data_IF_521527729182
#
_entry.id   IF_521527729182
#
_cell.length_a   1.000
_cell.length_b   1.000
_cell.length_c   1.000
_cell.angle_alpha   90.00
_cell.angle_beta   90.00
_cell.angle_gamma   90.00
#
_symmetry.space_group_name_H-M   'P 1'
#
loop_
_entity.id
_entity.type
_entity.pdbx_description
1 polymer ?
#
# COMPACT_ATOMS: atom_id res chain seq x y z
N UNK A 1 -35.87 -45.84 -10.91
CA UNK A 1 -34.58 -46.31 -9.87
C UNK A 1 -33.77 -45.32 -10.35
N UNK A 2 -32.60 -45.51 -11.18
CA UNK A 2 -31.08 -45.72 -11.50
C UNK A 2 -31.23 -44.04 -11.66
N UNK A 3 -32.25 -43.60 -12.35
CA UNK A 3 -31.65 -42.23 -13.23
C UNK A 3 -31.94 -41.02 -12.28
N UNK A 4 -32.77 -41.35 -11.06
CA UNK A 4 -32.64 -40.27 -9.95
C UNK A 4 -31.67 -40.29 -9.06
N UNK A 5 -30.79 -41.33 -8.70
CA UNK A 5 -29.97 -41.99 -7.64
C UNK A 5 -28.91 -41.41 -8.63
N UNK A 6 -28.21 -41.02 -10.06
CA UNK A 6 -27.32 -40.25 -10.49
C UNK A 6 -27.61 -38.65 -10.89
N UNK A 7 -28.78 -37.98 -10.67
CA UNK A 7 -29.16 -36.67 -10.48
C UNK A 7 -28.65 -35.89 -9.15
N UNK A 8 -29.47 -36.88 -8.25
CA UNK A 8 -29.08 -36.64 -7.06
C UNK A 8 -27.53 -36.54 -6.15
N UNK A 9 -26.70 -37.55 -7.03
CA UNK A 9 -25.67 -37.82 -6.75
C UNK A 9 -24.55 -36.44 -7.37
N UNK A 10 -24.74 -35.94 -8.66
CA UNK A 10 -24.11 -35.09 -9.49
C UNK A 10 -24.73 -33.58 -8.47
N UNK A 11 -25.91 -33.41 -8.18
CA UNK A 11 -25.73 -32.26 -7.46
C UNK A 11 -25.25 -32.37 -6.28
N UNK A 12 -24.74 -33.42 -5.10
CA UNK A 12 -24.33 -33.31 -4.10
C UNK A 12 -22.74 -33.28 -4.31
N UNK A 13 -21.89 -33.74 -5.35
CA UNK A 13 -21.01 -33.22 -6.36
C UNK A 13 -20.21 -31.76 -6.27
N UNK A 14 -21.86 -31.12 -7.10
CA UNK A 14 -21.42 -29.95 -7.67
C UNK A 14 -21.31 -29.21 -6.24
N UNK A 15 -22.45 -29.17 -5.22
CA UNK A 15 -22.64 -28.37 -4.27
C UNK A 15 -21.23 -28.59 -3.41
N UNK A 16 -20.33 -29.52 -2.99
CA UNK A 16 -19.40 -29.88 -2.45
C UNK A 16 -18.23 -28.82 -3.18
N UNK A 17 -18.57 -28.90 -4.88
CA UNK A 17 -17.34 -28.26 -4.99
C UNK A 17 -17.40 -26.59 -4.64
N UNK A 18 -18.55 -26.74 -4.79
CA UNK A 18 -19.28 -24.92 -4.76
C UNK A 18 -18.61 -24.61 -3.34
N UNK A 19 -18.97 -25.63 -2.17
CA UNK A 19 -18.85 -25.36 -1.09
C UNK A 19 -17.04 -25.05 -0.18
N UNK A 20 -16.41 -26.44 -1.24
CA UNK A 20 -14.77 -25.88 -0.94
C UNK A 20 -14.23 -24.64 -1.65
N UNK A 21 -14.72 -23.98 -3.20
CA UNK A 21 -14.20 -22.98 -3.29
C UNK A 21 -14.51 -21.53 -2.92
N UNK A 22 -16.14 -21.57 -1.69
CA UNK A 22 -16.81 -20.75 -1.15
C UNK A 22 -15.56 -20.64 0.24
N UNK A 23 -15.38 -21.28 0.92
CA UNK A 23 -14.30 -21.99 1.81
C UNK A 23 -13.03 -21.45 1.75
N UNK A 24 -12.35 -21.91 0.26
CA UNK A 24 -11.35 -21.08 0.01
C UNK A 24 -11.36 -19.61 -0.32
N UNK A 25 -12.26 -19.48 -0.77
CA UNK A 25 -12.31 -17.85 -1.40
C UNK A 25 -12.46 -16.74 0.18
N UNK A 26 -13.42 -17.28 1.13
CA UNK A 26 -13.21 -17.23 2.58
C UNK A 26 -11.94 -17.07 3.04
N UNK A 27 -11.10 -17.84 3.18
CA UNK A 27 -9.52 -17.94 3.65
C UNK A 27 -8.47 -17.09 2.94
N UNK A 28 -8.70 -17.16 1.56
CA UNK A 28 -8.18 -15.64 0.83
C UNK A 28 -8.39 -14.14 1.33
N UNK A 29 -9.44 -14.02 1.65
CA UNK A 29 -10.05 -12.73 2.10
C UNK A 29 -9.63 -12.30 3.39
N UNK A 30 -9.43 -13.67 4.36
CA UNK A 30 -9.17 -13.47 5.43
C UNK A 30 -7.40 -13.12 5.69
N UNK A 31 -6.82 -13.94 4.87
CA UNK A 31 -4.93 -13.77 4.68
C UNK A 31 -5.17 -12.43 4.34
N UNK A 32 -5.24 -12.00 3.53
CA UNK A 32 -5.43 -10.55 2.32
C UNK A 32 -5.93 -9.16 3.59
N UNK A 33 -6.86 -9.71 4.00
CA UNK A 33 -7.52 -8.65 5.48
C UNK A 33 -6.23 -8.56 6.59
N UNK A 34 -5.87 -9.73 6.89
CA UNK A 34 -4.53 -9.63 7.74
C UNK A 34 -3.35 -9.18 7.37
N UNK A 35 -3.14 -9.35 5.99
CA UNK A 35 -2.10 -8.74 5.12
C UNK A 35 -2.22 -7.37 5.46
N UNK A 36 -3.12 -6.76 4.86
CA UNK A 36 -3.75 -5.35 5.30
C UNK A 36 -3.69 -4.34 6.32
N UNK A 37 -4.37 -5.32 6.71
CA UNK A 37 -4.28 -4.99 8.29
C UNK A 37 -2.47 -4.80 9.35
N UNK A 38 -1.78 -5.66 9.03
CA UNK A 38 -0.26 -5.77 9.08
C UNK A 38 0.39 -4.07 8.72
N UNK A 39 0.19 -4.13 6.96
CA UNK A 39 0.50 -2.77 6.07
C UNK A 39 0.35 -1.68 6.95
N UNK A 40 -1.05 -1.72 7.30
CA UNK A 40 -1.57 -0.36 7.95
C UNK A 40 -0.90 0.28 9.03
N UNK A 41 -0.86 -0.81 10.28
CA UNK A 41 -0.10 -1.18 11.35
C UNK A 41 1.62 -0.54 11.29
N UNK A 42 1.94 -1.20 10.28
CA UNK A 42 3.13 -0.64 10.13
C UNK A 42 3.72 0.50 9.69
N UNK A 43 2.37 1.07 8.48
CA UNK A 43 2.88 2.71 7.93
C UNK A 43 2.44 3.80 8.64
N UNK A 44 1.50 3.11 9.98
CA UNK A 44 1.38 4.36 11.16
C UNK A 44 2.45 4.24 12.13
N UNK A 45 3.16 3.11 12.42
CA UNK A 45 4.03 3.23 13.12
C UNK A 45 5.33 3.73 12.55
N UNK A 46 5.65 3.78 11.34
CA UNK A 46 6.49 4.20 10.63
C UNK A 46 6.99 5.96 10.60
N UNK A 47 5.59 6.42 9.95
CA UNK A 47 5.02 7.66 10.08
C UNK A 47 5.14 8.22 11.31
N UNK A 48 4.51 7.97 12.15
CA UNK A 48 4.74 8.72 13.71
C UNK A 48 5.72 8.60 14.59
N UNK A 49 6.87 7.16 14.56
CA UNK A 49 7.74 7.18 15.09
C UNK A 49 9.51 6.80 14.71
N UNK A 50 8.96 7.32 13.19
CA UNK A 50 10.48 7.07 12.60
C UNK A 50 11.11 8.21 12.75
N UNK A 51 12.59 7.59 13.20
CA UNK A 51 14.14 8.60 13.38
C UNK A 51 14.38 9.77 12.33
N UNK A 52 14.19 8.72 11.06
CA UNK A 52 14.21 9.09 9.74
C UNK A 52 13.57 8.93 8.73
N UNK A 53 13.16 9.78 7.48
CA UNK A 53 12.39 9.61 7.42
C UNK A 53 13.45 10.41 5.55
N UNK A 54 13.81 9.78 4.66
CA UNK A 54 14.10 10.90 3.57
C UNK A 54 13.68 10.34 2.36
N UNK A 55 12.64 11.44 1.91
CA UNK A 55 12.10 11.77 0.35
C UNK A 55 13.16 12.19 -0.60
N UNK A 56 12.87 11.15 -1.95
CA UNK A 56 13.36 11.33 -3.17
C UNK A 56 11.89 12.64 -3.57
N UNK A 57 12.45 13.75 -4.04
CA UNK A 57 10.84 14.90 -4.40
C UNK A 57 11.70 15.17 -5.72
N UNK A 58 10.62 16.16 -6.37
CA UNK A 58 10.83 16.90 -8.05
C UNK A 58 12.55 17.07 -7.98
N UNK A 59 12.63 18.11 -6.83
CA UNK A 59 13.59 18.98 -6.48
C UNK A 59 15.16 18.55 -6.05
N UNK A 60 14.95 16.84 -5.72
CA UNK A 60 16.08 16.48 -5.11
C UNK A 60 15.68 15.34 -3.97
N UNK A 61 16.58 15.02 -2.63
CA UNK A 61 16.44 14.40 -1.82
C UNK A 61 16.26 15.14 -0.45
N UNK A 62 15.12 15.09 -0.27
CA UNK A 62 14.87 15.72 1.54
C UNK A 62 14.47 14.83 2.92
N UNK A 63 15.27 15.33 3.68
CA UNK A 63 14.70 15.12 5.36
C UNK A 63 13.39 15.54 4.97
N UNK A 64 12.03 14.96 5.84
CA UNK A 64 10.90 15.25 5.82
C UNK A 64 10.54 15.22 7.13
N UNK A 65 10.40 16.46 7.27
CA UNK A 65 9.38 17.45 8.37
C UNK A 65 8.66 16.37 9.30
N UNK A 66 8.41 16.83 10.69
CA UNK A 66 7.57 15.42 11.33
C UNK A 66 6.14 15.69 10.59
N UNK A 67 6.02 17.50 10.62
CA UNK A 67 4.54 17.53 9.89
C UNK A 67 4.10 17.19 8.73
N UNK A 68 4.60 17.15 7.98
CA UNK A 68 4.98 16.78 6.25
C UNK A 68 4.42 14.62 6.37
N UNK A 69 5.27 14.42 7.65
CA UNK A 69 5.31 12.80 7.79
C UNK A 69 3.71 12.29 8.25
N UNK A 70 3.26 13.58 9.15
CA UNK A 70 2.20 13.45 9.84
C UNK A 70 1.04 13.29 8.63
N UNK A 71 1.31 14.83 7.84
CA UNK A 71 0.44 14.67 6.59
C UNK A 71 0.27 13.45 6.00
N UNK A 72 1.33 13.44 5.14
CA UNK A 72 1.34 11.55 4.68
C UNK A 72 0.74 10.22 4.74
N UNK A 73 0.97 10.07 6.28
CA UNK A 73 -0.05 9.48 7.37
C UNK A 73 -1.80 9.42 6.59
N UNK A 74 -1.77 10.65 6.85
CA UNK A 74 -3.08 10.89 7.17
C UNK A 74 -3.64 10.90 5.21
N UNK A 75 -3.15 11.61 4.35
CA UNK A 75 -3.32 11.62 2.93
C UNK A 75 -3.77 10.24 2.55
N UNK A 76 -2.51 9.10 3.00
CA UNK A 76 -2.54 7.56 2.62
C UNK A 76 -3.64 6.77 3.73
N UNK A 77 -3.98 6.92 4.75
CA UNK A 77 -4.89 6.53 5.85
C UNK A 77 -6.63 7.12 4.85
N UNK A 78 -6.72 7.96 4.58
CA UNK A 78 -7.78 8.31 3.80
C UNK A 78 -8.14 8.06 3.05
N UNK A 79 -7.19 6.63 1.82
CA UNK A 79 -7.12 6.18 1.03
C UNK A 79 -7.96 4.69 1.02
N UNK A 80 -9.13 4.02 0.46
CA UNK A 80 -9.63 3.46 0.40
C UNK A 80 -8.95 2.37 -0.13
N UNK A 81 -8.45 0.89 0.49
CA UNK A 81 -7.75 0.11 -0.56
C UNK A 81 -8.63 -0.57 -1.77
N UNK A 82 -7.94 -1.08 -3.03
CA UNK A 82 -8.30 -1.19 -4.09
C UNK A 82 -8.19 -2.63 -4.46
N UNK A 83 -8.58 -3.24 -4.57
CA UNK A 83 -8.75 -4.90 -5.29
C UNK A 83 -8.57 -4.34 -6.62
N UNK A 84 -7.08 -5.27 -7.29
CA UNK A 84 -6.73 -5.47 -8.59
C UNK A 84 -6.36 -6.66 -8.77
N UNK A 85 -7.29 -7.43 -10.04
CA UNK A 85 -6.54 -8.46 -10.80
C UNK A 85 -5.34 -8.42 -10.99
N UNK A 86 -5.23 -7.54 -11.79
CA UNK A 86 -4.44 -7.00 -12.97
C UNK A 86 -3.00 -6.12 -12.17
N UNK A 87 -2.10 -6.60 -12.64
CA UNK A 87 -0.78 -5.58 -12.02
C UNK A 87 -0.66 -4.47 -13.50
N UNK A 88 -1.19 -3.18 -12.83
CA UNK A 88 -1.48 -2.22 -14.07
C UNK A 88 0.13 -1.40 -14.01
N UNK A 89 0.71 -1.30 -14.96
CA UNK A 89 1.69 -0.08 -15.78
C UNK A 89 1.66 0.82 -14.60
N UNK A 90 3.32 1.29 -14.26
CA UNK A 90 3.42 2.32 -13.35
C UNK A 90 4.46 3.49 -14.63
N UNK A 91 3.62 4.56 -14.06
CA UNK A 91 4.26 6.18 -14.75
C UNK A 91 4.76 6.95 -13.73
N UNK A 92 4.87 7.45 -13.20
CA UNK A 92 5.57 8.02 -11.79
C UNK A 92 5.58 7.53 -10.33
N UNK A 93 6.60 7.62 -9.55
CA UNK A 93 7.09 6.67 -8.80
C UNK A 93 8.08 7.95 -7.25
N UNK A 94 7.31 7.51 -6.32
CA UNK A 94 8.24 9.07 -5.24
C UNK A 94 8.67 7.23 -4.10
N UNK A 95 9.82 7.32 -3.72
CA UNK A 95 10.49 6.52 -3.24
C UNK A 95 10.93 7.58 -1.52
N UNK A 96 10.80 7.19 -0.40
CA UNK A 96 10.80 6.84 0.89
C UNK A 96 11.65 5.85 1.62
N UNK A 97 12.80 6.42 1.69
CA UNK A 97 14.04 5.70 2.75
C UNK A 97 13.54 6.30 4.14
N UNK A 98 13.04 5.37 5.14
CA UNK A 98 12.54 5.45 6.42
C UNK A 98 13.55 4.37 7.36
N UNK A 99 14.07 4.98 8.50
CA UNK A 99 14.58 4.34 9.45
C UNK A 99 14.18 4.66 10.93
N UNK A 100 13.50 3.52 11.08
CA UNK A 100 12.78 3.48 12.57
C UNK A 100 13.78 2.38 13.42
N UNK A 101 13.79 2.16 14.80
CA UNK A 101 14.24 1.38 15.81
C UNK A 101 15.67 1.11 14.90
N UNK A 102 16.64 1.91 14.24
CA UNK A 102 17.52 0.90 13.83
C UNK A 102 17.23 -0.15 12.63
N UNK A 103 16.74 0.07 11.64
CA UNK A 103 15.76 -1.13 10.62
C UNK A 103 15.22 -0.03 9.67
N UNK A 104 16.03 -0.03 8.15
CA UNK A 104 15.71 0.10 7.65
C UNK A 104 14.76 -0.40 6.12
N UNK A 105 13.41 0.74 6.17
CA UNK A 105 12.32 0.49 5.50
C UNK A 105 12.40 1.31 4.17
N UNK A 106 12.37 1.04 3.22
CA UNK A 106 11.75 1.58 1.68
C UNK A 106 10.30 1.48 1.28
N UNK A 107 9.07 2.61 1.31
CA UNK A 107 8.19 2.89 0.72
C UNK A 107 8.53 3.29 -0.99
N UNK A 108 8.01 2.60 -1.66
CA UNK A 108 7.68 3.04 -3.17
C UNK A 108 5.98 3.55 -3.27
N UNK A 109 5.65 4.08 -3.87
CA UNK A 109 4.67 4.87 -3.91
C UNK A 109 4.69 5.28 -5.98
N UNK A 110 3.38 4.18 -6.51
CA UNK A 110 3.61 5.02 -7.94
C UNK A 110 2.21 4.93 -8.54
N UNK A 111 1.76 6.00 -9.58
CA UNK A 111 0.66 5.99 -10.27
C UNK A 111 0.39 4.51 -10.81
N UNK A 112 -0.55 3.50 -11.07
CA UNK A 112 -0.56 2.45 -11.52
C UNK A 112 -2.02 2.61 -12.46
N UNK A 113 -2.20 2.97 -13.71
CA UNK A 113 -3.49 2.61 -14.29
C UNK A 113 -4.20 4.02 -14.06
N UNK A 114 -5.72 3.83 -14.42
CA UNK A 114 -6.25 4.92 -14.20
C UNK A 114 -6.57 4.62 -12.51
N UNK A 115 -6.45 5.73 -12.00
CA UNK A 115 -6.83 5.92 -10.16
C UNK A 115 -6.64 5.07 -9.62
N UNK A 116 -5.28 4.76 -9.53
CA UNK A 116 -4.65 3.75 -8.48
C UNK A 116 -3.15 4.39 -8.03
N UNK A 117 -3.09 3.88 -6.91
CA UNK A 117 -1.45 4.03 -7.00
C UNK A 117 -1.00 2.54 -6.14
N UNK A 118 0.14 2.01 -6.56
CA UNK A 118 1.02 1.35 -6.21
C UNK A 118 1.74 1.73 -5.08
N UNK A 119 1.72 0.75 -3.79
CA UNK A 119 2.44 1.01 -2.69
C UNK A 119 3.08 -0.42 -2.75
N UNK A 120 4.40 0.29 -2.49
CA UNK A 120 5.20 -0.66 -2.02
C UNK A 120 5.87 -0.64 -1.15
N UNK A 121 5.44 -1.33 0.25
CA UNK A 121 6.65 -1.17 1.51
C UNK A 121 7.75 -2.64 1.57
N UNK A 122 8.97 -2.36 1.78
CA UNK A 122 10.07 -3.49 1.92
C UNK A 122 10.88 -3.06 3.16
N UNK A 123 11.30 -3.55 4.09
CA UNK A 123 12.16 -3.65 5.21
C UNK A 123 11.85 -5.16 5.89
N UNK A 124 11.97 -5.37 7.47
CA UNK A 124 11.37 -6.26 7.79
C UNK A 124 10.33 -7.11 7.28
N UNK A 125 9.66 -6.66 6.24
CA UNK A 125 8.43 -7.02 5.77
C UNK A 125 7.72 -6.67 4.53
N UNK A 126 7.37 -7.38 3.43
CA UNK A 126 7.28 -6.63 2.25
C UNK A 126 5.58 -7.04 2.05
N UNK A 127 5.18 -6.04 1.92
CA UNK A 127 3.78 -5.31 1.22
C UNK A 127 4.13 -4.77 -0.28
N UNK A 128 3.14 -5.19 -0.94
CA UNK A 128 2.49 -4.28 -2.15
C UNK A 128 0.63 -4.28 -2.26
N UNK A 129 0.45 -3.52 -2.17
CA UNK A 129 -1.22 -2.76 -2.16
C UNK A 129 -1.48 -2.06 -3.05
N UNK A 130 -2.67 -1.69 -3.85
CA UNK A 130 -3.11 -1.03 -4.47
C UNK A 130 -4.09 -0.36 -3.76
N UNK A 131 -4.38 1.58 -3.83
CA UNK A 131 -5.01 2.05 -3.31
C UNK A 131 -5.65 2.82 -4.10
N UNK A 132 -7.18 3.86 -3.93
CA UNK A 132 -7.17 4.71 -4.86
C UNK A 132 -6.49 6.11 -5.04
N UNK A 133 -6.01 6.83 -6.27
CA UNK A 133 -5.59 7.74 -5.99
C UNK A 133 -6.38 8.92 -5.82
N UNK A 134 -6.90 9.32 -6.76
CA UNK A 134 -7.94 10.33 -6.67
C UNK A 134 -7.32 11.83 -6.17
N UNK A 135 -6.18 12.02 -7.15
CA UNK A 135 -5.35 13.38 -6.55
C UNK A 135 -4.40 13.20 -5.74
N UNK A 136 -4.28 12.04 -4.79
CA UNK A 136 -3.35 12.34 -3.74
C UNK A 136 -1.80 12.22 -4.00
N UNK A 137 -1.90 11.27 -5.38
CA UNK A 137 -0.36 11.48 -5.61
C UNK A 137 0.19 12.62 -5.46
N UNK A 138 -0.55 14.20 -6.01
CA UNK A 138 0.24 15.39 -6.18
C UNK A 138 0.11 15.94 -4.38
N UNK A 139 -0.53 15.31 -3.67
CA UNK A 139 -0.32 15.82 -2.81
C UNK A 139 0.95 15.26 -2.19
N UNK A 140 1.10 14.03 -1.94
CA UNK A 140 2.39 12.93 -1.58
C UNK A 140 3.55 13.67 -2.06
N UNK A 141 3.86 13.87 -3.92
CA UNK A 141 5.03 14.48 -4.04
C UNK A 141 4.84 16.11 -3.43
N UNK A 142 3.93 17.03 -2.77
CA UNK A 142 4.49 17.83 -1.92
C UNK A 142 4.99 17.64 -0.90
N UNK A 143 4.73 17.14 -0.14
CA UNK A 143 5.12 16.14 1.17
C UNK A 143 6.19 15.83 1.04
N UNK A 144 7.05 15.45 0.28
CA UNK A 144 8.33 15.24 -0.48
C UNK A 144 9.30 16.40 -1.19
N UNK A 145 8.57 17.31 -1.63
CA UNK A 145 9.65 18.07 -1.94
C UNK A 145 10.01 19.19 -1.03
N UNK A 146 10.79 20.15 -1.14
CA UNK A 146 11.70 20.73 -0.43
C UNK A 146 11.01 21.97 0.12
N UNK A 147 9.99 22.36 -0.36
CA UNK A 147 8.88 23.44 0.09
C UNK A 147 7.99 22.46 1.01
N UNK A 148 7.81 21.26 0.63
CA UNK A 148 6.88 20.53 2.16
C UNK A 148 5.44 20.81 1.77
N UNK A 149 4.30 20.52 2.32
CA UNK A 149 3.39 20.48 2.52
C UNK A 149 2.84 20.95 3.58
N UNK A 150 3.23 21.05 5.01
CA UNK A 150 2.88 22.11 5.86
C UNK A 150 3.96 22.83 6.11
N UNK A 151 5.36 22.39 6.15
CA UNK A 151 6.38 22.46 6.99
C UNK A 151 7.67 22.56 5.64
N UNK A 152 8.74 23.29 5.46
CA UNK A 152 9.73 23.30 4.43
C UNK A 152 10.35 21.89 4.99
N UNK A 153 10.38 20.83 3.77
CA UNK A 153 12.00 19.48 4.50
C UNK A 153 13.24 20.71 4.60
N UNK A 154 13.78 19.35 5.05
CA UNK A 154 15.17 19.78 5.08
C UNK A 154 16.36 19.31 4.01
N UNK A 155 16.83 19.63 3.12
CA UNK A 155 17.51 18.93 2.19
C UNK A 155 18.89 18.02 2.77
N UNK A 156 18.92 16.68 1.99
CA UNK A 156 19.61 15.52 2.56
C UNK A 156 20.31 15.55 1.67
N UNK A 157 21.94 15.17 2.17
CA UNK A 157 22.75 15.32 1.19
C UNK A 157 23.61 16.51 0.83
N UNK A 158 23.07 17.89 0.87
CA UNK A 158 23.53 19.11 0.82
C UNK A 158 23.95 19.46 -0.82
N UNK A 159 22.93 18.98 -2.13
CA UNK A 159 23.14 18.74 -3.10
C UNK A 159 21.43 20.23 -3.06
N UNK A 160 21.83 21.44 -2.93
CA UNK A 160 21.22 22.50 -3.41
C UNK A 160 20.77 22.21 -5.11
#
# INVERSE_FOLDING_TARGET
MKKEKTKGMGFAIGFTVAFVGAIALIAVILIMSNKLRKFKVDMFVLFNEADICVGEGVDGQYRISRDNLTALSAILQSTRGYFTFDKPETSEEINLKITHDGEDWNLSIARAGDNKLKLVLTGERNYEVYVKDNKKFEDIQKCVSGNGYIAANKPFNGKK
#
